data_IF_483166160200
#
_entry.id   IF_483166160200
#
_cell.length_a   1.000
_cell.length_b   1.000
_cell.length_c   1.000
_cell.angle_alpha   90.00
_cell.angle_beta   90.00
_cell.angle_gamma   90.00
#
_symmetry.space_group_name_H-M   'P 1'
#
loop_
_entity.id
_entity.type
_entity.pdbx_description
1 polymer ?
#
# COMPACT_ATOMS: atom_id res chain seq x y z
N UNK A 1 0.98 13.41 9.18
CA UNK A 1 1.72 14.12 8.56
C UNK A 1 0.61 14.94 7.05
N UNK A 2 0.57 16.12 7.26
CA UNK A 2 -0.55 16.66 5.86
C UNK A 2 1.12 17.11 4.88
N UNK A 3 0.66 16.12 3.82
CA UNK A 3 1.48 16.30 2.71
C UNK A 3 1.75 17.61 1.93
N UNK A 4 0.43 18.41 2.20
CA UNK A 4 0.15 19.48 1.38
C UNK A 4 0.81 20.62 2.29
N UNK A 5 1.49 20.13 3.28
CA UNK A 5 2.94 21.43 4.01
C UNK A 5 3.97 21.44 3.49
N UNK A 6 4.32 20.21 3.03
CA UNK A 6 5.93 19.81 2.47
C UNK A 6 5.78 20.38 1.15
N UNK A 7 4.67 20.67 -0.07
CA UNK A 7 5.20 21.62 -0.62
C UNK A 7 4.79 23.16 -1.00
N UNK A 8 5.64 23.69 -1.86
CA UNK A 8 5.70 25.38 -1.92
C UNK A 8 5.23 25.52 -3.19
N UNK A 9 4.75 26.83 -3.33
CA UNK A 9 4.43 27.52 -5.29
C UNK A 9 5.89 27.68 -5.47
N UNK A 10 6.68 28.26 -4.65
CA UNK A 10 8.13 28.38 -4.92
C UNK A 10 9.40 27.76 -5.46
N UNK A 11 8.93 26.48 -5.52
CA UNK A 11 9.27 24.78 -5.39
C UNK A 11 8.62 24.25 -6.27
N UNK A 12 8.42 24.74 -7.66
CA UNK A 12 7.31 24.38 -8.63
C UNK A 12 8.05 24.85 -9.64
N UNK A 13 7.75 24.50 -10.65
CA UNK A 13 8.55 24.47 -11.88
C UNK A 13 8.34 24.09 -13.35
N UNK A 14 8.36 24.76 -14.30
CA UNK A 14 8.02 24.30 -15.85
C UNK A 14 9.56 24.26 -16.47
N UNK A 15 10.05 22.83 -16.64
CA UNK A 15 11.10 22.49 -16.79
C UNK A 15 11.60 22.79 -18.24
N UNK A 16 12.77 23.24 -18.11
CA UNK A 16 13.36 23.48 -19.45
C UNK A 16 14.27 22.95 -20.24
N UNK A 17 15.13 21.57 -19.15
CA UNK A 17 15.76 20.91 -19.56
C UNK A 17 15.17 19.58 -20.31
N UNK A 18 15.84 18.66 -21.38
CA UNK A 18 15.21 17.50 -22.11
C UNK A 18 15.85 16.25 -21.74
N UNK A 19 16.95 16.21 -20.60
CA UNK A 19 17.42 15.62 -19.54
C UNK A 19 17.15 15.20 -18.25
N UNK A 20 17.17 14.33 -17.35
CA UNK A 20 17.07 14.18 -16.21
C UNK A 20 17.85 15.05 -15.34
N UNK A 21 19.00 15.23 -15.52
CA UNK A 21 20.24 15.74 -14.87
C UNK A 21 20.03 17.10 -14.56
N UNK A 22 20.06 17.85 -16.22
CA UNK A 22 19.49 19.18 -16.31
C UNK A 22 18.37 19.45 -15.52
N UNK A 23 17.60 18.77 -15.49
CA UNK A 23 15.70 18.93 -14.83
C UNK A 23 16.12 19.03 -12.99
N UNK A 24 16.69 18.08 -13.01
CA UNK A 24 17.40 17.89 -11.30
C UNK A 24 18.13 19.22 -10.65
N UNK A 25 18.86 19.87 -11.80
CA UNK A 25 19.86 21.15 -11.45
C UNK A 25 18.93 22.48 -11.61
N UNK A 26 17.68 22.18 -12.09
CA UNK A 26 16.78 23.47 -11.67
C UNK A 26 15.98 23.16 -11.00
N UNK A 27 15.36 22.33 -10.59
CA UNK A 27 14.58 21.64 -9.11
C UNK A 27 15.46 22.41 -8.05
N UNK A 28 16.98 21.72 -7.90
CA UNK A 28 17.80 22.07 -6.96
C UNK A 28 18.03 23.83 -6.69
N UNK A 29 17.87 24.88 -7.50
CA UNK A 29 18.43 25.86 -7.79
C UNK A 29 17.19 26.25 -7.02
N UNK A 30 15.71 25.97 -6.81
CA UNK A 30 14.66 26.26 -6.28
C UNK A 30 14.57 26.07 -4.72
N UNK A 31 15.09 24.97 -5.06
CA UNK A 31 14.13 23.71 -3.64
C UNK A 31 15.87 24.20 -2.64
N UNK A 32 16.88 24.70 -2.56
CA UNK A 32 17.80 24.53 -1.53
C UNK A 32 17.95 26.47 -1.30
N UNK A 33 17.71 27.07 -2.22
CA UNK A 33 18.03 28.34 -2.35
C UNK A 33 17.80 29.02 -0.83
N UNK A 34 16.47 28.30 -0.08
CA UNK A 34 16.74 28.97 1.50
C UNK A 34 17.02 28.11 2.43
N UNK A 35 18.11 27.09 1.89
CA UNK A 35 18.87 26.29 3.12
C UNK A 35 20.21 26.17 2.79
N UNK A 36 21.03 27.33 3.48
CA UNK A 36 22.31 27.66 3.18
C UNK A 36 23.07 26.40 3.64
N UNK A 37 22.79 25.39 4.24
CA UNK A 37 23.56 23.88 5.03
C UNK A 37 23.36 23.23 3.81
N UNK A 38 22.47 23.23 2.70
CA UNK A 38 22.39 22.82 1.16
C UNK A 38 23.53 22.75 0.51
N UNK A 39 24.20 21.80 0.12
CA UNK A 39 25.11 22.28 -0.82
C UNK A 39 24.20 21.72 -2.47
N UNK A 40 23.86 22.60 -3.12
CA UNK A 40 23.32 21.71 -4.92
C UNK A 40 23.81 20.57 -5.30
N UNK A 41 25.64 20.64 -5.51
CA UNK A 41 26.30 19.68 -6.23
C UNK A 41 26.34 18.42 -5.45
N UNK A 42 26.32 18.81 -4.52
CA UNK A 42 26.52 17.34 -3.65
C UNK A 42 24.97 16.38 -3.40
N UNK A 43 24.24 16.85 -3.67
CA UNK A 43 22.99 16.64 -3.45
C UNK A 43 22.63 16.22 -5.23
N UNK A 44 22.90 16.91 -5.69
CA UNK A 44 22.64 16.42 -7.75
C UNK A 44 23.81 14.96 -8.14
N UNK A 45 24.91 14.81 -6.64
CA UNK A 45 25.51 13.71 -7.34
C UNK A 45 25.27 12.39 -6.32
N UNK A 46 24.25 12.74 -5.23
CA UNK A 46 23.62 11.75 -4.54
C UNK A 46 22.43 11.04 -5.36
N UNK A 47 21.52 12.38 -5.91
CA UNK A 47 20.33 12.00 -6.62
C UNK A 47 20.75 10.81 -7.81
N UNK A 48 21.66 11.60 -8.47
CA UNK A 48 21.96 10.56 -9.95
C UNK A 48 22.99 9.08 -9.68
N UNK A 49 23.60 9.57 -8.57
CA UNK A 49 24.16 8.19 -8.11
C UNK A 49 23.10 7.53 -7.49
N UNK A 50 22.04 7.39 -6.53
CA UNK A 50 20.48 7.06 -6.57
C UNK A 50 19.91 6.38 -7.75
N UNK A 51 19.57 7.33 -8.59
CA UNK A 51 18.85 6.95 -10.07
C UNK A 51 19.61 5.92 -11.21
N UNK A 52 21.23 5.62 -10.95
CA UNK A 52 21.70 5.08 -11.76
C UNK A 52 22.00 3.58 -10.63
N UNK A 53 21.81 3.14 -9.32
CA UNK A 53 21.58 2.14 -8.69
C UNK A 53 20.25 1.36 -8.91
N UNK A 54 19.12 2.29 -8.94
CA UNK A 54 17.52 1.68 -8.94
C UNK A 54 16.82 3.05 -9.49
N UNK A 55 16.05 3.19 -10.57
CA UNK A 55 15.60 3.99 -11.03
C UNK A 55 14.38 4.46 -9.62
N UNK A 56 14.44 5.57 -9.78
CA UNK A 56 13.33 6.30 -9.49
C UNK A 56 11.53 6.64 -9.95
N UNK A 57 11.76 6.05 -11.07
CA UNK A 57 10.54 6.53 -12.49
C UNK A 57 9.49 5.05 -11.71
N UNK A 58 8.08 6.06 -11.62
CA UNK A 58 7.16 5.56 -10.88
C UNK A 58 5.94 5.06 -12.10
N UNK A 59 6.16 5.02 -13.08
CA UNK A 59 5.19 4.62 -14.04
C UNK A 59 4.63 5.95 -14.67
N UNK A 60 3.30 5.88 -15.81
CA UNK A 60 2.75 6.84 -16.16
C UNK A 60 3.25 8.23 -15.92
N UNK A 61 4.55 8.23 -16.68
CA UNK A 61 5.37 9.83 -16.67
C UNK A 61 5.91 10.70 -15.81
N UNK A 62 5.91 9.71 -14.63
CA UNK A 62 6.01 10.46 -13.13
C UNK A 62 7.48 9.58 -12.78
N UNK A 63 8.19 10.39 -11.94
CA UNK A 63 9.74 9.99 -11.46
C UNK A 63 10.15 11.04 -10.14
N UNK A 64 10.12 10.15 -8.95
CA UNK A 64 10.38 10.45 -7.58
C UNK A 64 11.73 10.48 -7.22
N UNK A 65 12.58 11.54 -7.25
CA UNK A 65 14.28 11.17 -7.24
C UNK A 65 14.30 12.01 -5.58
N UNK A 66 15.15 11.06 -4.82
CA UNK A 66 14.61 11.36 -3.29
C UNK A 66 16.53 11.20 -2.99
N UNK A 67 16.00 12.20 -1.86
CA UNK A 67 17.65 11.53 -1.08
C UNK A 67 17.63 11.98 0.35
N UNK A 68 18.43 11.51 1.20
CA UNK A 68 18.40 11.69 2.92
C UNK A 68 19.77 12.42 2.91
N UNK A 69 19.75 13.95 3.60
CA UNK A 69 20.43 14.33 3.89
C UNK A 69 20.40 15.06 5.44
N UNK A 70 21.24 15.56 6.00
CA UNK A 70 21.62 16.37 7.60
C UNK A 70 21.38 17.63 7.45
N UNK A 71 19.90 18.02 7.93
CA UNK A 71 19.20 19.21 7.46
C UNK A 71 18.23 19.42 8.75
N UNK A 72 17.85 20.59 8.93
CA UNK A 72 16.98 20.87 10.08
C UNK A 72 15.58 20.46 9.61
N UNK A 73 14.69 20.78 8.74
CA UNK A 73 13.79 20.34 8.21
C UNK A 73 13.49 18.68 8.20
N UNK A 74 12.06 18.51 8.77
CA UNK A 74 11.96 16.86 8.18
C UNK A 74 12.02 16.60 6.67
N UNK A 75 11.37 17.55 5.42
CA UNK A 75 11.03 17.28 4.02
C UNK A 75 11.51 18.77 3.30
N UNK A 76 11.45 18.30 2.19
CA UNK A 76 11.27 19.60 1.84
C UNK A 76 11.17 18.94 0.05
N UNK A 77 10.06 19.28 -0.55
CA UNK A 77 9.28 18.75 -1.85
C UNK A 77 9.10 19.81 -3.19
N UNK A 78 10.08 19.75 -4.32
CA UNK A 78 10.25 20.56 -5.30
C UNK A 78 9.47 19.61 -6.44
N UNK A 79 8.58 20.42 -7.22
CA UNK A 79 7.85 19.73 -8.51
C UNK A 79 8.53 20.31 -9.65
N UNK A 80 8.48 19.61 -10.54
CA UNK A 80 8.80 20.20 -11.91
C UNK A 80 8.02 19.73 -12.88
N UNK A 81 7.54 20.35 -13.96
CA UNK A 81 6.56 19.55 -14.87
C UNK A 81 7.42 19.95 -16.20
N UNK A 82 6.82 18.38 -17.27
CA UNK A 82 7.50 19.10 -18.41
C UNK A 82 6.25 18.37 -18.86
N UNK A 83 6.35 19.88 -20.15
CA UNK A 83 5.05 19.30 -21.06
C UNK A 83 5.19 18.55 -22.05
N UNK A 84 6.06 18.59 -22.59
CA UNK A 84 6.93 18.09 -24.00
C UNK A 84 7.45 16.76 -23.60
N UNK A 85 7.81 16.50 -22.12
CA UNK A 85 8.51 14.59 -21.62
C UNK A 85 9.71 15.18 -21.66
N UNK A 86 10.49 14.84 -20.48
CA UNK A 86 12.28 14.56 -20.68
C UNK A 86 12.13 12.74 -20.83
N UNK A 87 13.11 12.36 -21.53
CA UNK A 87 13.72 11.60 -21.81
C UNK A 87 13.74 10.50 -20.64
N UNK A 88 13.34 9.24 -20.49
CA UNK A 88 13.59 8.26 -19.73
C UNK A 88 14.93 7.47 -20.37
N UNK A 89 16.21 7.36 -19.50
CA UNK A 89 17.31 6.78 -20.24
C UNK A 89 17.17 5.33 -19.65
N UNK A 90 16.20 4.85 -19.02
CA UNK A 90 16.11 3.03 -18.84
C UNK A 90 14.81 2.51 -19.10
N UNK A 91 13.76 3.24 -19.62
CA UNK A 91 12.90 3.12 -19.63
C UNK A 91 12.72 1.95 -21.17
N UNK A 92 11.59 1.58 -21.92
CA UNK A 92 10.86 0.83 -22.81
C UNK A 92 11.20 2.53 -24.23
N UNK A 93 11.23 2.49 -25.48
CA UNK A 93 12.08 3.32 -26.12
C UNK A 93 11.45 4.45 -26.53
N UNK A 94 10.30 4.56 -25.83
CA UNK A 94 9.25 5.87 -26.09
C UNK A 94 8.61 6.32 -24.77
N UNK A 95 9.07 6.04 -23.83
CA UNK A 95 8.53 6.75 -22.36
C UNK A 95 9.30 7.76 -22.21
N UNK A 96 8.47 8.93 -21.48
CA UNK A 96 8.63 10.12 -21.13
C UNK A 96 8.49 10.86 -19.98
N UNK A 97 9.13 11.26 -18.85
CA UNK A 97 8.76 11.78 -17.98
C UNK A 97 8.05 13.07 -17.71
N UNK A 98 7.14 13.29 -17.71
CA UNK A 98 6.27 14.92 -17.24
C UNK A 98 6.45 15.63 -15.85
N UNK A 99 6.63 14.57 -14.35
CA UNK A 99 6.85 15.24 -13.71
C UNK A 99 8.00 14.43 -12.54
N UNK A 100 8.69 15.50 -12.12
CA UNK A 100 9.69 14.97 -11.47
C UNK A 100 9.32 15.59 -9.65
N UNK A 101 9.45 14.69 -9.42
CA UNK A 101 8.88 15.32 -7.55
C UNK A 101 10.27 14.75 -6.90
N UNK A 102 10.97 16.00 -6.74
CA UNK A 102 12.46 15.55 -5.59
C UNK A 102 12.12 15.76 -4.46
N UNK A 103 12.43 14.75 -3.65
CA UNK A 103 11.83 14.73 -2.03
C UNK A 103 13.13 15.05 -1.82
N UNK A 104 13.74 15.66 -0.84
CA UNK A 104 15.08 15.93 0.44
C UNK A 104 14.40 15.75 1.54
N UNK A 105 14.85 14.50 2.28
CA UNK A 105 14.40 14.42 3.39
C UNK A 105 15.42 14.36 4.56
N UNK A 106 15.44 14.92 5.69
CA UNK A 106 16.18 14.83 6.99
C UNK A 106 16.65 13.70 7.30
N UNK A 107 17.85 13.50 7.79
CA UNK A 107 18.46 11.67 7.92
C UNK A 107 17.68 11.16 9.33
N UNK A 108 16.72 12.74 10.47
CA UNK A 108 16.03 11.98 11.47
C UNK A 108 14.74 11.75 11.05
N UNK A 109 14.09 12.27 9.97
CA UNK A 109 12.71 12.29 9.56
C UNK A 109 11.97 10.82 9.90
N UNK A 110 11.35 10.04 10.68
CA UNK A 110 11.03 9.09 11.21
C UNK A 110 9.48 8.57 9.78
N UNK A 111 8.95 9.20 9.12
CA UNK A 111 8.02 8.95 8.50
C UNK A 111 8.63 9.21 6.96
N UNK A 112 9.68 9.12 6.89
CA UNK A 112 10.54 8.96 5.53
C UNK A 112 9.64 8.26 4.68
N UNK A 113 9.77 6.83 5.13
CA UNK A 113 8.87 5.68 3.53
C UNK A 113 7.57 6.08 3.46
N UNK A 114 6.79 6.64 4.79
CA UNK A 114 5.43 6.88 4.93
C UNK A 114 5.15 8.05 4.01
N UNK A 115 5.55 8.78 3.75
CA UNK A 115 5.90 9.86 2.59
C UNK A 115 5.87 9.80 1.17
N UNK A 116 7.25 8.87 1.16
CA UNK A 116 7.24 8.10 -0.32
C UNK A 116 6.47 7.70 -0.86
N UNK A 117 6.13 6.66 0.37
CA UNK A 117 4.65 5.56 -0.13
C UNK A 117 3.10 6.21 -0.79
N UNK A 118 3.08 7.55 -0.02
CA UNK A 118 1.72 8.74 -0.09
C UNK A 118 1.79 9.73 -1.25
N UNK A 119 3.16 9.76 -1.38
CA UNK A 119 3.62 10.57 -3.14
C UNK A 119 3.68 9.52 -4.37
N UNK A 120 4.31 8.66 -4.02
CA UNK A 120 3.97 7.55 -5.36
C UNK A 120 2.86 6.73 -5.41
N UNK A 121 1.59 6.68 -4.13
CA UNK A 121 0.40 6.41 -4.51
C UNK A 121 -0.40 7.59 -5.32
N UNK A 122 -0.39 8.49 -4.87
CA UNK A 122 -1.02 10.08 -5.61
C UNK A 122 -0.49 10.19 -7.58
N UNK A 123 0.76 9.69 -7.26
CA UNK A 123 1.32 10.15 -8.38
C UNK A 123 1.28 8.84 -9.41
N UNK A 124 0.35 7.54 -8.68
CA UNK A 124 -0.22 5.92 -9.83
C UNK A 124 -1.10 6.20 -10.17
N UNK A 125 -2.24 7.17 -10.02
CA UNK A 125 -3.54 7.71 -10.20
C UNK A 125 -3.64 8.04 -11.81
N UNK A 126 -3.98 7.67 -12.85
CA UNK A 126 -3.88 8.00 -13.86
C UNK A 126 -4.69 9.85 -14.48
N UNK A 127 -5.84 9.33 -13.79
CA UNK A 127 -6.46 10.62 -13.61
C UNK A 127 -6.25 12.09 -12.92
N UNK A 128 -5.36 11.90 -11.95
CA UNK A 128 -4.96 12.82 -10.91
C UNK A 128 -4.04 13.86 -11.96
N UNK A 129 -2.87 12.52 -12.50
CA UNK A 129 -1.67 12.72 -13.33
C UNK A 129 -2.16 13.83 -14.62
N UNK A 130 -3.12 13.38 -15.62
CA UNK A 130 -3.97 14.15 -16.21
C UNK A 130 -4.12 15.17 -16.48
N UNK A 131 -5.07 15.51 -15.04
CA UNK A 131 -5.76 16.69 -14.45
C UNK A 131 -4.35 17.71 -14.45
N UNK A 132 -3.22 17.09 -13.96
CA UNK A 132 -2.10 18.33 -13.23
C UNK A 132 -1.28 18.17 -15.14
N UNK A 133 -1.24 17.78 -16.10
CA UNK A 133 -0.59 18.13 -17.22
C UNK A 133 -1.71 19.09 -18.15
N UNK A 134 -3.15 18.99 -18.25
CA UNK A 134 -4.20 20.43 -18.71
C UNK A 134 -3.33 21.56 -17.49
N UNK A 135 -2.90 21.47 -16.62
CA UNK A 135 -2.87 22.58 -15.99
C UNK A 135 -2.38 24.06 -16.34
N UNK A 136 -3.10 24.86 -17.02
CA UNK A 136 -2.98 26.02 -17.80
C UNK A 136 -1.60 26.81 -17.26
N UNK A 137 -0.95 26.76 -16.19
CA UNK A 137 -0.08 27.69 -15.52
C UNK A 137 -0.15 26.90 -14.26
N UNK A 138 1.21 27.07 -13.35
CA UNK A 138 1.91 26.67 -12.08
C UNK A 138 0.58 26.94 -10.91
N UNK A 139 -0.06 28.25 -11.12
CA UNK A 139 -0.64 28.34 -9.95
C UNK A 139 -2.26 27.43 -9.65
N UNK A 140 -2.86 27.01 -11.38
CA UNK A 140 -3.58 25.82 -11.31
C UNK A 140 -2.86 24.37 -10.74
N UNK A 141 -1.77 24.48 -11.26
CA UNK A 141 -1.11 23.31 -10.93
C UNK A 141 -0.52 23.07 -9.29
N UNK A 142 -0.39 24.26 -8.36
CA UNK A 142 -0.13 24.14 -7.25
C UNK A 142 -1.67 24.06 -6.15
N UNK A 143 -2.79 24.73 -6.67
CA UNK A 143 -4.41 24.26 -6.36
C UNK A 143 -4.29 22.74 -6.48
N UNK A 144 -4.31 22.40 -7.88
CA UNK A 144 -4.26 20.93 -7.83
C UNK A 144 -3.76 20.17 -7.21
N UNK A 145 -2.17 20.42 -7.19
CA UNK A 145 -0.85 19.43 -6.30
C UNK A 145 -1.58 19.70 -4.56
N UNK A 146 -2.14 20.80 -4.11
CA UNK A 146 -2.35 20.96 -2.75
C UNK A 146 -3.48 20.05 -2.31
N UNK A 147 -4.77 20.81 -3.23
CA UNK A 147 -6.29 19.73 -3.16
C UNK A 147 -5.41 18.35 -3.14
N UNK A 148 -5.22 17.48 -4.20
CA UNK A 148 -4.42 16.10 -3.92
C UNK A 148 -3.81 15.57 -3.11
N UNK A 149 -3.05 16.48 -2.47
CA UNK A 149 -1.79 15.63 -1.18
C UNK A 149 -2.56 16.53 0.04
N UNK A 150 -3.43 17.29 0.15
CA UNK A 150 -4.58 17.65 1.23
C UNK A 150 -5.35 16.38 1.11
N UNK A 151 -5.64 15.40 0.41
CA UNK A 151 -7.15 14.83 0.39
C UNK A 151 -8.11 15.11 0.14
N UNK A 152 -7.96 16.87 -0.86
CA UNK A 152 -9.48 17.57 -1.12
C UNK A 152 -9.57 17.24 -2.95
N UNK A 153 -9.61 15.97 -3.10
CA UNK A 153 -9.68 16.04 -4.70
C UNK A 153 -11.46 16.54 -4.86
N UNK A 154 -11.82 17.30 -5.53
CA UNK A 154 -13.07 17.46 -6.40
C UNK A 154 -14.30 16.57 -5.71
N UNK A 155 -14.94 16.74 -4.42
CA UNK A 155 -16.35 15.78 -4.31
C UNK A 155 -17.34 16.09 -5.27
N UNK A 156 -18.05 14.79 -5.62
CA UNK A 156 -19.44 15.25 -6.39
C UNK A 156 -20.19 14.86 -4.95
N UNK A 157 -19.85 15.60 -3.96
CA UNK A 157 -21.16 15.98 -3.06
C UNK A 157 -22.55 15.69 -2.85
N UNK A 158 -23.31 15.45 -4.15
CA UNK A 158 -24.61 15.31 -4.87
C UNK A 158 -24.72 13.69 -4.79
N UNK A 159 -23.89 13.38 -5.09
CA UNK A 159 -23.61 11.48 -5.23
C UNK A 159 -23.83 10.84 -4.25
N UNK A 160 -23.43 11.47 -2.93
CA UNK A 160 -23.12 10.57 -1.58
C UNK A 160 -24.57 11.15 -0.88
N UNK A 161 -25.03 11.77 -1.13
CA UNK A 161 -26.84 12.25 -0.05
C UNK A 161 -27.40 11.68 -1.08
N UNK A 162 -27.69 10.43 -2.14
CA UNK A 162 -28.44 10.44 -2.49
C UNK A 162 -29.75 9.51 -1.33
N UNK A 163 -30.79 9.06 -1.84
CA UNK A 163 -31.68 8.52 -0.41
C UNK A 163 -31.50 7.39 -0.55
N UNK A 164 -30.59 6.31 -1.30
CA UNK A 164 -30.50 5.26 -1.00
C UNK A 164 -28.96 4.92 -0.45
N UNK A 165 -28.28 5.80 -0.22
CA UNK A 165 -27.32 5.76 0.85
C UNK A 165 -27.53 6.43 2.09
N UNK A 166 -28.26 7.88 2.06
CA UNK A 166 -29.38 7.62 3.26
C UNK A 166 -29.62 6.80 4.34
N UNK A 167 -30.66 6.04 3.22
CA UNK A 167 -31.61 4.88 4.02
C UNK A 167 -30.70 4.01 4.31
N UNK A 168 -29.27 3.05 3.60
CA UNK A 168 -28.38 2.40 4.18
C UNK A 168 -27.63 2.45 5.52
N UNK A 169 -27.10 3.95 5.45
CA UNK A 169 -26.71 4.32 6.75
C UNK A 169 -27.02 4.02 7.75
N UNK A 170 -28.80 4.49 7.71
CA UNK A 170 -29.82 4.61 9.08
C UNK A 170 -29.90 3.43 9.31
N UNK A 171 -30.18 2.41 8.44
CA UNK A 171 -30.17 1.26 8.02
C UNK A 171 -29.18 0.09 8.98
N UNK A 172 -28.27 0.48 9.05
CA UNK A 172 -26.87 0.18 9.34
C UNK A 172 -27.02 0.48 10.74
N UNK A 173 -26.98 1.37 11.00
CA UNK A 173 -26.85 1.83 12.98
C UNK A 173 -27.79 0.57 12.94
N UNK A 174 -29.06 0.60 12.41
CA UNK A 174 -30.56 0.09 13.76
C UNK A 174 -29.68 -1.54 13.44
N UNK A 175 -29.38 -1.96 12.39
CA UNK A 175 -28.89 -3.57 12.05
C UNK A 175 -27.62 -3.45 13.36
N UNK A 176 -26.78 -2.94 13.62
CA UNK A 176 -25.39 -3.09 14.13
C UNK A 176 -26.10 -2.87 15.83
N UNK A 177 -26.96 -1.46 16.37
CA UNK A 177 -27.36 -1.51 17.59
C UNK A 177 -28.58 -2.75 17.82
N UNK A 178 -29.17 -3.25 16.92
CA UNK A 178 -29.82 -4.26 17.10
C UNK A 178 -29.01 -6.05 17.24
N UNK A 179 -28.27 -5.89 16.86
CA UNK A 179 -27.33 -7.09 16.27
C UNK A 179 -26.30 -7.12 17.89
N UNK A 180 -26.18 -5.79 18.83
CA UNK A 180 -25.07 -5.75 19.39
C UNK A 180 -23.40 -5.92 18.92
N UNK A 181 -23.23 -4.48 17.88
CA UNK A 181 -22.33 -4.66 17.07
C UNK A 181 -21.58 -3.45 18.15
N UNK A 182 -20.08 -3.41 18.26
CA UNK A 182 -19.35 -2.62 19.20
C UNK A 182 -18.76 -1.58 18.29
N UNK A 183 -19.20 -1.54 16.61
CA UNK A 183 -18.88 -0.76 15.49
C UNK A 183 -19.29 -1.28 14.50
N UNK A 184 -19.46 0.41 13.79
CA UNK A 184 -19.55 0.32 12.75
C UNK A 184 -18.81 0.53 11.74
N UNK A 185 -18.47 -0.37 10.49
CA UNK A 185 -17.07 -0.12 9.77
C UNK A 185 -17.47 -0.01 8.40
N UNK A 186 -17.17 1.21 7.89
CA UNK A 186 -17.71 2.11 6.77
C UNK A 186 -16.60 2.08 5.87
N UNK A 187 -16.72 1.56 4.25
CA UNK A 187 -15.53 1.86 3.12
C UNK A 187 -16.11 2.81 2.64
N UNK A 188 -15.26 3.80 2.83
CA UNK A 188 -15.45 4.85 2.05
C UNK A 188 -14.99 5.06 0.64
N UNK A 189 -13.86 4.23 0.42
CA UNK A 189 -13.79 3.74 -1.24
C UNK A 189 -15.23 3.40 -2.20
N UNK A 190 -16.04 3.22 -1.35
CA UNK A 190 -17.39 3.00 -2.27
C UNK A 190 -17.64 4.64 -3.14
N UNK A 191 -17.07 5.59 -2.43
CA UNK A 191 -17.49 6.90 -3.28
C UNK A 191 -16.11 7.36 -4.26
N UNK A 192 -16.08 8.14 -5.23
CA UNK A 192 -15.36 8.52 -5.62
C UNK A 192 -14.72 9.79 -4.79
N UNK A 193 -13.69 9.99 -4.29
CA UNK A 193 -12.83 10.88 -3.97
C UNK A 193 -13.07 11.00 -2.01
N UNK A 194 -13.53 9.74 -1.81
CA UNK A 194 -13.64 9.11 -0.44
C UNK A 194 -15.30 9.72 0.25
N UNK A 195 -15.25 9.03 1.43
CA UNK A 195 -16.52 9.42 2.08
C UNK A 195 -16.70 11.05 2.78
N UNK A 196 -17.88 11.68 2.55
CA UNK A 196 -17.81 13.02 3.45
C UNK A 196 -18.41 12.87 4.84
N UNK A 197 -17.23 13.33 5.43
CA UNK A 197 -17.48 13.26 6.77
C UNK A 197 -18.85 13.98 7.80
N UNK A 198 -20.00 14.59 7.03
CA UNK A 198 -20.89 14.92 7.26
C UNK A 198 -22.31 14.14 7.07
N UNK A 199 -21.94 13.16 6.22
CA UNK A 199 -23.19 12.16 6.32
C UNK A 199 -23.10 10.97 7.37
N UNK A 200 -22.39 11.30 8.13
CA UNK A 200 -22.06 10.10 9.01
C UNK A 200 -22.41 10.83 10.77
N UNK A 201 -23.32 10.82 11.26
CA UNK A 201 -23.11 11.25 12.94
C UNK A 201 -23.83 9.80 13.87
N UNK A 202 -22.39 8.70 13.75
CA UNK A 202 -23.15 7.78 14.52
C UNK A 202 -23.41 7.80 16.21
N UNK A 203 -24.06 7.28 16.45
CA UNK A 203 -24.42 6.30 17.98
C UNK A 203 -23.39 5.46 18.27
N UNK A 204 -22.60 4.77 17.31
CA UNK A 204 -21.68 3.74 17.16
C UNK A 204 -20.32 4.45 16.91
N UNK A 205 -19.48 3.75 18.19
CA UNK A 205 -17.75 4.03 17.29
C UNK A 205 -17.58 3.38 15.98
N UNK A 206 -17.55 4.64 15.15
CA UNK A 206 -17.46 4.15 13.43
C UNK A 206 -16.07 4.15 13.03
N UNK A 207 -15.56 3.32 12.07
CA UNK A 207 -14.52 2.84 11.86
C UNK A 207 -14.61 3.28 9.95
N UNK A 208 -13.64 4.36 9.82
CA UNK A 208 -13.65 4.37 8.36
C UNK A 208 -12.68 2.94 7.75
N UNK A 209 -12.21 2.53 6.72
CA UNK A 209 -12.01 1.52 6.03
C UNK A 209 -11.62 2.60 4.37
N UNK A 210 -10.37 2.88 4.16
CA UNK A 210 -10.02 3.46 3.10
C UNK A 210 -8.64 3.20 2.43
N UNK A 211 -8.19 2.98 1.00
CA UNK A 211 -7.24 3.27 0.35
C UNK A 211 -6.42 3.72 0.36
N UNK A 212 -6.93 5.91 0.97
CA UNK A 212 -6.46 7.09 0.75
C UNK A 212 -6.41 7.55 2.30
N UNK A 213 -5.59 7.32 3.33
CA UNK A 213 -5.60 7.56 4.46
C UNK A 213 -6.16 9.29 4.26
N UNK A 214 -7.25 9.67 4.97
CA UNK A 214 -7.84 10.97 4.93
C UNK A 214 -7.21 11.41 6.34
N UNK A 215 -6.25 12.10 5.72
CA UNK A 215 -5.65 12.88 7.66
C UNK A 215 -7.16 13.68 7.88
N UNK A 216 -7.46 12.81 9.38
CA UNK A 216 -8.29 13.64 10.02
C UNK A 216 -7.76 14.99 10.05
N UNK A 217 -8.47 15.88 9.88
CA UNK A 217 -7.61 17.38 10.48
C UNK A 217 -8.45 17.57 12.00
N UNK A 218 -7.89 18.27 12.83
CA UNK A 218 -7.91 18.44 13.78
C UNK A 218 -9.95 18.87 14.26
N UNK A 219 -11.12 18.90 13.01
CA UNK A 219 -12.09 19.51 13.16
C UNK A 219 -12.73 18.08 13.20
N UNK A 220 -13.49 17.47 14.54
CA UNK A 220 -14.31 16.51 14.63
C UNK A 220 -15.20 15.54 13.57
N UNK A 221 -14.12 14.72 13.50
CA UNK A 221 -14.20 13.56 12.56
C UNK A 221 -15.05 13.23 13.28
N UNK A 222 -16.12 12.45 12.50
CA UNK A 222 -17.21 11.27 12.61
C UNK A 222 -16.69 10.06 12.70
N UNK A 223 -15.45 9.69 12.52
CA UNK A 223 -14.86 8.17 12.68
C UNK A 223 -13.67 8.39 13.68
N UNK A 224 -14.02 7.48 14.82
CA UNK A 224 -13.35 7.24 15.90
C UNK A 224 -12.02 6.73 15.27
N UNK A 225 -11.96 5.99 14.64
CA UNK A 225 -10.54 5.30 13.96
C UNK A 225 -10.72 5.00 12.17
N UNK A 226 -9.74 5.29 11.76
CA UNK A 226 -9.31 4.93 10.30
C UNK A 226 -8.48 3.54 10.06
N UNK A 227 -9.18 2.74 9.35
CA UNK A 227 -8.01 1.69 8.84
C UNK A 227 -7.86 2.02 7.48
N UNK A 228 -6.44 1.92 7.05
CA UNK A 228 -5.84 1.97 5.55
C UNK A 228 -5.68 0.23 5.17
N UNK A 229 -6.21 0.43 4.25
CA UNK A 229 -5.95 -0.95 2.98
C UNK A 229 -5.86 -1.05 1.73
N UNK A 230 -4.33 -1.08 1.76
CA UNK A 230 -3.26 -0.42 0.02
C UNK A 230 -4.38 -1.17 -1.01
N UNK A 231 -4.27 -2.39 -0.90
CA UNK A 231 -4.95 -2.76 -1.89
C UNK A 231 -6.22 -3.94 -1.84
N UNK A 232 -7.00 -3.46 -2.51
CA UNK A 232 -8.73 -4.17 -2.62
C UNK A 232 -8.98 -5.69 -3.49
N UNK A 233 -9.00 -6.18 -2.76
CA UNK A 233 -10.03 -7.78 -3.73
C UNK A 233 -11.28 -6.81 -4.37
N UNK A 234 -11.38 -6.81 -5.76
CA UNK A 234 -12.89 -6.54 -6.30
C UNK A 234 -13.93 -7.50 -5.35
N UNK A 235 -13.88 -8.29 -4.55
CA UNK A 235 -14.66 -9.13 -4.43
C UNK A 235 -15.46 -8.60 -3.02
N UNK A 236 -16.11 -8.19 -2.64
CA UNK A 236 -16.78 -7.28 -1.10
C UNK A 236 -16.51 -7.84 -0.30
N UNK A 237 -16.76 -9.66 0.28
CA UNK A 237 -16.71 -10.50 1.46
C UNK A 237 -14.78 -10.34 1.39
N UNK A 238 -14.26 -10.49 0.53
CA UNK A 238 -12.26 -10.84 0.52
C UNK A 238 -11.88 -8.95 0.98
N UNK A 239 -12.74 -7.98 0.56
CA UNK A 239 -12.47 -6.22 1.26
C UNK A 239 -12.49 -6.17 3.03
N UNK A 240 -14.04 -6.67 2.88
CA UNK A 240 -13.94 -6.85 4.54
C UNK A 240 -13.02 -7.97 5.77
N UNK A 241 -12.94 -9.28 4.99
CA UNK A 241 -11.73 -9.59 5.78
C UNK A 241 -10.55 -9.04 5.54
N UNK A 242 -9.78 -8.78 4.47
CA UNK A 242 -8.62 -7.56 4.88
C UNK A 242 -8.94 -6.61 5.73
N UNK A 243 -9.82 -5.80 5.47
CA UNK A 243 -9.71 -4.56 6.75
C UNK A 243 -10.13 -5.26 8.15
N UNK A 244 -10.67 -6.45 8.12
CA UNK A 244 -11.03 -6.87 9.61
C UNK A 244 -9.91 -7.59 10.22
N UNK A 245 -8.96 -8.00 9.23
CA UNK A 245 -7.52 -8.39 9.60
C UNK A 245 -6.38 -7.22 9.96
N UNK A 246 -6.43 -6.32 9.10
CA UNK A 246 -5.61 -4.96 9.71
C UNK A 246 -6.67 -4.12 10.73
N UNK A 247 -7.27 -4.33 10.96
CA UNK A 247 -8.11 -3.80 12.18
C UNK A 247 -7.86 -4.39 13.43
N UNK A 248 -7.63 -5.97 13.21
CA UNK A 248 -7.22 -6.91 14.17
C UNK A 248 -5.94 -6.67 14.77
N UNK A 249 -5.37 -6.14 13.59
CA UNK A 249 -3.57 -6.40 13.75
C UNK A 249 -2.80 -4.85 14.64
N UNK A 250 -3.56 -3.78 14.26
CA UNK A 250 -3.78 -2.64 14.99
C UNK A 250 -4.59 -2.66 16.19
N UNK A 251 -5.67 -3.47 16.65
CA UNK A 251 -6.26 -3.13 17.96
C UNK A 251 -7.09 -2.42 18.23
N UNK A 252 -7.69 -2.41 16.47
CA UNK A 252 -8.55 -1.28 16.74
C UNK A 252 -10.31 -2.17 16.72
N UNK A 253 -10.07 -3.14 16.55
CA UNK A 253 -10.97 -4.35 16.76
C UNK A 253 -10.26 -5.34 17.41
N UNK A 254 -11.30 -6.20 18.04
CA UNK A 254 -10.81 -7.14 19.12
C UNK A 254 -11.74 -8.55 18.61
N UNK A 255 -10.96 -9.51 18.73
CA UNK A 255 -11.41 -10.71 18.28
C UNK A 255 -13.03 -10.97 19.12
N UNK A 256 -13.23 -10.85 20.25
CA UNK A 256 -14.70 -10.97 20.66
C UNK A 256 -15.69 -9.43 20.23
N UNK A 257 -15.18 -9.05 19.18
CA UNK A 257 -16.47 -7.93 18.83
C UNK A 257 -17.10 -8.26 17.89
N UNK A 258 -18.42 -7.89 17.72
CA UNK A 258 -19.20 -8.12 16.39
C UNK A 258 -19.02 -6.58 15.60
N UNK A 259 -18.81 -6.41 14.55
CA UNK A 259 -18.74 -5.69 13.57
C UNK A 259 -19.76 -6.06 12.54
N UNK A 260 -20.86 -4.46 12.25
CA UNK A 260 -21.50 -4.17 11.49
C UNK A 260 -20.58 -3.29 10.49
N UNK A 261 -20.07 -3.99 9.11
CA UNK A 261 -20.03 -3.18 8.10
C UNK A 261 -20.74 -2.65 6.75
N UNK A 262 -20.82 -1.48 6.16
CA UNK A 262 -21.23 -1.40 5.39
C UNK A 262 -20.01 -0.67 3.87
N UNK A 263 -20.87 -0.98 2.84
CA UNK A 263 -20.18 -0.90 1.47
C UNK A 263 -20.47 -0.81 0.05
N UNK A 264 -19.91 -0.79 -1.13
CA UNK A 264 -20.36 -1.15 -2.02
C UNK A 264 -19.38 -1.75 -3.16
N UNK A 265 -19.74 -1.50 -3.95
CA UNK A 265 -18.60 -1.25 -5.50
C UNK A 265 -17.45 -0.12 -5.11
N UNK A 266 -16.30 -0.85 -4.80
CA UNK A 266 -15.42 0.75 -5.46
C UNK A 266 -15.48 1.65 -6.32
N UNK A 267 -15.97 2.96 -6.12
CA UNK A 267 -15.84 4.27 -6.87
C UNK A 267 -17.93 4.45 -7.56
N UNK A 268 -18.28 3.17 -6.92
CA UNK A 268 -20.19 2.78 -7.94
C UNK A 268 -21.08 4.72 -6.82
N UNK A 269 -20.28 4.99 -5.98
CA UNK A 269 -20.85 6.02 -5.03
C UNK A 269 -22.16 5.65 -4.58
N UNK A 270 -22.81 4.37 -4.72
CA UNK A 270 -23.76 3.87 -3.73
C UNK A 270 -23.28 2.67 -2.90
N UNK A 271 -23.75 2.85 -2.08
CA UNK A 271 -23.54 1.37 -0.49
C UNK A 271 -24.90 0.47 -1.40
N UNK A 272 -24.61 -0.63 -1.27
CA UNK A 272 -25.31 -1.53 -1.75
C UNK A 272 -25.11 -2.74 -0.41
N UNK A 273 -24.36 -2.97 0.03
CA UNK A 273 -23.64 -4.50 1.06
C UNK A 273 -24.27 -3.50 2.42
N UNK A 274 -24.66 -4.57 3.08
CA UNK A 274 -24.34 -4.39 4.85
C UNK A 274 -24.56 -5.46 5.21
N UNK A 275 -23.02 -6.12 5.73
CA UNK A 275 -22.66 -7.60 6.76
C UNK A 275 -22.41 -7.03 8.21
N UNK A 276 -22.99 -7.97 9.12
CA UNK A 276 -23.11 -8.50 10.27
C UNK A 276 -21.95 -9.88 10.55
N UNK A 277 -20.97 -9.14 10.86
CA UNK A 277 -19.50 -10.37 11.46
C UNK A 277 -19.28 -10.62 12.73
N UNK A 278 -19.61 -11.46 13.16
CA UNK A 278 -18.70 -11.90 14.41
C UNK A 278 -17.22 -12.09 14.14
N UNK A 279 -16.02 -11.28 14.31
CA UNK A 279 -15.08 -10.95 14.20
C UNK A 279 -14.46 -13.23 14.85
N UNK A 280 -14.57 -13.49 15.97
CA UNK A 280 -14.15 -14.65 16.69
C UNK A 280 -14.18 -15.50 15.73
N UNK A 281 -15.71 -15.70 14.85
CA UNK A 281 -16.36 -16.46 14.14
C UNK A 281 -15.53 -16.45 13.21
N UNK A 282 -15.04 -15.62 12.32
CA UNK A 282 -14.76 -15.27 11.08
C UNK A 282 -13.25 -15.68 10.72
N UNK A 283 -12.57 -15.88 12.15
CA UNK A 283 -11.03 -16.21 12.52
C UNK A 283 -10.90 -16.94 13.39
N UNK A 284 -11.90 -17.99 13.78
CA UNK A 284 -12.28 -18.82 14.35
C UNK A 284 -10.75 -20.12 14.23
N UNK A 285 -10.61 -20.62 13.00
CA UNK A 285 -9.42 -21.70 11.99
C UNK A 285 -8.16 -20.65 12.87
N UNK A 286 -8.01 -19.61 12.64
CA UNK A 286 -6.27 -18.97 12.85
C UNK A 286 -6.11 -19.15 14.47
N UNK A 287 -7.24 -18.87 15.21
CA UNK A 287 -7.14 -18.64 16.58
C UNK A 287 -7.01 -19.39 17.44
N UNK A 288 -7.25 -21.00 17.07
CA UNK A 288 -6.98 -22.34 17.79
C UNK A 288 -5.96 -22.08 19.20
N UNK A 289 -6.55 -21.51 20.32
CA UNK A 289 -5.34 -21.65 21.62
C UNK A 289 -4.48 -20.73 21.40
N UNK A 290 -4.93 -19.49 20.35
CA UNK A 290 -3.81 -18.44 20.52
C UNK A 290 -4.29 -16.76 20.69
N UNK A 291 -3.79 -16.21 21.23
CA UNK A 291 -4.75 -14.97 21.53
C UNK A 291 -4.19 -13.34 20.36
N UNK A 292 -2.79 -14.13 19.68
CA UNK A 292 -2.12 -13.15 18.93
C UNK A 292 -1.95 -13.68 17.63
N UNK A 293 -2.42 -12.55 16.71
CA UNK A 293 -2.60 -13.10 15.18
C UNK A 293 -1.33 -12.98 14.47
N UNK A 294 -0.25 -11.58 14.91
CA UNK A 294 0.98 -10.93 14.65
C UNK A 294 2.35 -11.92 15.18
N UNK A 295 2.93 -12.14 14.47
CA UNK A 295 4.28 -12.65 15.83
C UNK A 295 4.72 -11.36 16.49
N UNK A 296 5.46 -11.63 17.43
CA UNK A 296 5.84 -10.37 17.96
C UNK A 296 6.82 -9.48 17.25
N UNK A 297 7.74 -10.02 16.26
CA UNK A 297 8.41 -9.42 15.86
C UNK A 297 8.05 -8.80 14.51
N UNK A 298 6.62 -8.63 13.88
CA UNK A 298 6.13 -8.67 12.82
C UNK A 298 5.34 -7.55 13.04
N UNK A 299 5.60 -6.25 11.81
CA UNK A 299 4.89 -4.82 12.55
C UNK A 299 3.79 -5.15 11.68
N UNK A 300 2.58 -4.76 11.72
CA UNK A 300 1.41 -4.85 11.21
C UNK A 300 1.60 -4.01 9.73
N UNK A 301 1.79 -2.87 9.91
CA UNK A 301 2.02 -2.04 8.38
C UNK A 301 3.09 -3.33 7.33
N UNK A 302 3.96 -3.88 7.33
CA UNK A 302 4.74 -5.36 7.15
C UNK A 302 3.85 -6.14 6.58
N UNK A 303 2.76 -6.54 7.20
CA UNK A 303 1.91 -7.33 6.87
C UNK A 303 0.84 -7.01 5.72
N UNK A 304 0.62 -6.09 6.37
CA UNK A 304 -0.61 -5.01 4.86
C UNK A 304 0.10 -5.31 3.67
N UNK A 305 1.43 -4.48 3.89
CA UNK A 305 2.51 -4.20 2.35
C UNK A 305 1.82 -5.30 1.82
N UNK A 306 2.64 -6.84 2.63
CA UNK A 306 2.86 -7.73 1.66
C UNK A 306 1.30 -8.40 1.19
N UNK A 307 0.42 -8.32 1.94
CA UNK A 307 -1.01 -8.65 1.68
C UNK A 307 -1.09 -7.74 0.27
N UNK A 308 -1.15 -6.45 0.03
CA UNK A 308 -1.29 -5.57 -0.59
C UNK A 308 -0.45 -6.01 -1.88
N UNK A 309 0.95 -6.39 -2.20
CA UNK A 309 1.98 -7.06 -3.16
C UNK A 309 0.73 -8.49 -3.34
N UNK A 310 0.87 -8.76 -3.33
CA UNK A 310 -0.13 -10.46 -3.08
C UNK A 310 -0.89 -10.34 -3.69
N UNK A 311 -2.18 -9.30 -3.39
CA UNK A 311 -3.62 -9.09 -4.14
C UNK A 311 -3.15 -7.94 -5.44
N UNK A 312 -2.46 -7.40 -5.47
CA UNK A 312 -1.86 -6.75 -7.22
C UNK A 312 -1.80 -8.03 -8.03
N UNK A 313 -0.31 -8.59 -7.68
CA UNK A 313 0.41 -9.85 -8.27
C UNK A 313 -0.98 -11.16 -8.50
N UNK A 314 -1.89 -11.03 -7.67
CA UNK A 314 -3.06 -12.38 -8.13
C UNK A 314 -3.87 -11.11 -8.96
N UNK A 315 -3.94 -10.07 -8.76
CA UNK A 315 -4.96 -9.26 -9.89
C UNK A 315 -4.51 -9.25 -10.71
N UNK A 316 -3.16 -8.39 -11.28
CA UNK A 316 -2.24 -7.86 -12.45
C UNK A 316 -1.55 -9.16 -13.18
N UNK A 317 -1.02 -9.79 -12.24
CA UNK A 317 -0.16 -11.07 -12.82
C UNK A 317 0.77 -10.04 -13.17
N UNK A 318 2.00 -10.85 -14.11
CA UNK A 318 2.75 -10.57 -14.53
C UNK A 318 2.89 -10.91 -16.04
N UNK A 319 3.12 -9.73 -17.18
CA UNK A 319 3.10 -9.37 -18.12
C UNK A 319 2.19 -10.61 -19.02
N UNK A 320 1.08 -10.16 -18.22
CA UNK A 320 -0.35 -10.86 -18.78
C UNK A 320 -0.86 -11.92 -18.16
N UNK A 321 0.36 -13.18 -17.67
CA UNK A 321 0.09 -14.23 -16.98
C UNK A 321 -0.34 -14.24 -15.93
N UNK A 322 -0.75 -15.21 -15.12
CA UNK A 322 -0.78 -15.59 -13.58
C UNK A 322 0.31 -15.79 -13.13
N UNK A 323 0.77 -15.30 -12.13
CA UNK A 323 1.93 -15.47 -10.57
C UNK A 323 2.01 -16.02 -9.87
N UNK A 324 2.58 -17.25 -9.40
CA UNK A 324 2.41 -17.93 -7.98
C UNK A 324 3.38 -17.62 -7.12
N UNK A 325 3.20 -17.13 -6.06
CA UNK A 325 4.17 -16.09 -5.02
C UNK A 325 4.06 -16.99 -3.70
N UNK A 326 4.67 -17.30 -2.82
CA UNK A 326 5.39 -17.15 -1.34
C UNK A 326 5.69 -16.20 -0.64
N UNK A 327 5.51 -15.59 0.23
CA UNK A 327 6.09 -14.68 1.10
C UNK A 327 5.72 -15.00 2.54
N UNK A 328 7.17 -15.05 3.29
CA UNK A 328 7.33 -15.21 4.23
C UNK A 328 8.13 -14.40 5.53
N UNK A 329 6.71 -14.34 6.44
CA UNK A 329 7.64 -12.87 7.02
C UNK A 329 7.51 -13.41 8.86
N UNK A 330 8.49 -12.51 9.03
CA UNK A 330 8.77 -12.99 10.86
C UNK A 330 9.50 -13.97 10.89
N UNK A 331 9.79 -13.67 12.13
CA UNK A 331 11.09 -15.62 12.58
C UNK A 331 12.02 -15.82 12.00
N UNK A 332 12.44 -14.65 11.30
CA UNK A 332 13.97 -14.78 10.37
C UNK A 332 14.83 -15.80 11.12
N UNK A 333 15.32 -15.54 11.89
CA UNK A 333 16.26 -16.37 12.79
C UNK A 333 16.55 -18.00 13.01
N UNK A 334 14.67 -18.56 12.42
CA UNK A 334 14.19 -19.84 12.70
C UNK A 334 14.23 -20.13 11.09
N UNK A 335 13.67 -19.14 10.53
CA UNK A 335 12.70 -19.44 9.24
C UNK A 335 14.51 -19.77 8.22
N UNK A 336 15.45 -18.38 8.47
CA UNK A 336 16.80 -19.00 8.03
C UNK A 336 18.02 -20.24 7.93
N UNK A 337 17.07 -21.08 8.81
CA UNK A 337 17.75 -22.45 9.17
C UNK A 337 16.74 -22.88 8.52
N UNK A 338 15.81 -23.11 7.87
CA UNK A 338 14.75 -24.28 7.22
C UNK A 338 14.50 -23.43 5.25
N UNK A 339 15.67 -22.96 5.19
CA UNK A 339 15.52 -22.41 3.60
C UNK A 339 17.14 -22.68 3.05
N UNK A 340 17.00 -22.76 1.70
CA UNK A 340 18.02 -22.77 0.89
C UNK A 340 17.89 -22.34 -0.03
N UNK A 341 18.85 -21.18 -0.90
CA UNK A 341 18.58 -20.53 -1.98
C UNK A 341 18.64 -21.52 -3.39
N UNK A 342 17.69 -21.22 -4.07
CA UNK A 342 17.15 -21.94 -5.07
C UNK A 342 18.25 -21.38 -6.15
N UNK A 343 18.43 -19.59 -6.36
CA UNK A 343 19.07 -18.72 -7.11
C UNK A 343 20.10 -17.91 -6.34
N UNK A 344 21.31 -17.01 -6.79
CA UNK A 344 21.88 -16.32 -5.65
C UNK A 344 20.89 -15.09 -5.28
N UNK A 345 21.06 -14.60 -4.44
CA UNK A 345 20.03 -13.91 -3.79
C UNK A 345 19.92 -12.66 -4.15
N UNK A 346 18.67 -12.05 -5.38
CA UNK A 346 18.95 -10.63 -5.65
C UNK A 346 19.06 -9.42 -4.69
N UNK A 347 18.64 -9.33 -3.12
CA UNK A 347 19.04 -8.65 -2.33
C UNK A 347 20.05 -8.38 -1.89
N UNK A 348 21.67 -9.32 -2.17
CA UNK A 348 22.17 -9.44 -1.52
C UNK A 348 23.56 -7.70 -1.90
N UNK A 349 23.81 -7.52 -0.56
CA UNK A 349 24.72 -6.19 -0.59
C UNK A 349 23.94 -4.91 -0.80
N UNK A 350 22.80 -4.73 -1.10
CA UNK A 350 22.16 -3.75 -0.75
C UNK A 350 21.53 -2.93 0.37
N UNK A 351 21.37 -1.95 0.69
CA UNK A 351 20.77 -1.57 2.40
C UNK A 351 19.49 -1.49 2.16
N UNK A 352 19.32 -1.39 3.55
CA UNK A 352 18.10 -2.10 4.16
C UNK A 352 16.75 -1.50 3.80
N UNK A 353 17.33 0.17 3.62
CA UNK A 353 16.25 0.77 3.23
C UNK A 353 15.70 0.95 1.98
N UNK A 354 16.76 0.39 0.92
CA UNK A 354 16.49 0.02 -0.42
C UNK A 354 15.89 -1.20 -0.84
N UNK A 355 16.23 -2.41 0.31
CA UNK A 355 15.66 -3.56 0.18
C UNK A 355 14.23 -3.60 0.95
N UNK A 356 13.28 -2.15 1.56
CA UNK A 356 12.41 -2.87 2.37
C UNK A 356 10.91 -2.61 1.36
N UNK A 357 10.48 -3.66 1.90
CA UNK A 357 8.77 -3.73 1.08
C UNK A 357 7.78 -2.52 2.08
N UNK A 358 8.12 -1.74 2.53
CA UNK A 358 7.56 -0.58 2.83
C UNK A 358 7.78 0.48 2.14
N UNK A 359 9.20 0.22 1.22
CA UNK A 359 9.87 1.40 0.32
C UNK A 359 8.55 1.29 -1.47
N UNK A 360 8.06 1.91 -1.61
CA UNK A 360 7.34 2.25 -2.95
C UNK A 360 7.74 1.58 -3.99
N UNK A 361 9.33 1.66 -4.17
CA UNK A 361 10.06 1.07 -5.50
C UNK A 361 10.57 0.17 -5.54
N UNK A 362 9.65 -0.90 -4.60
CA UNK A 362 10.37 -2.23 -4.10
C UNK A 362 8.96 -2.70 -4.74
N UNK A 363 8.27 -2.44 -5.23
CA UNK A 363 6.86 -2.98 -5.72
C UNK A 363 6.99 -3.56 -7.10
N UNK A 364 7.83 -2.80 -8.06
CA UNK A 364 8.10 -3.31 -9.53
C UNK A 364 8.79 -4.74 -9.30
N UNK A 365 10.36 -4.53 -8.54
CA UNK A 365 11.17 -5.20 -8.29
C UNK A 365 10.43 -6.35 -7.69
N UNK A 366 10.06 -6.45 -6.41
CA UNK A 366 8.84 -7.75 -6.31
C UNK A 366 7.99 -8.78 -7.04
N UNK A 367 7.17 -7.42 -7.87
CA UNK A 367 6.66 -8.22 -8.90
C UNK A 367 7.64 -9.11 -10.16
N UNK A 368 8.28 -8.38 -10.67
CA UNK A 368 9.82 -8.78 -11.23
C UNK A 368 10.56 -10.05 -10.91
N UNK A 369 10.62 -10.35 -9.55
CA UNK A 369 11.19 -11.62 -8.57
C UNK A 369 9.76 -12.77 -8.54
N UNK A 370 9.02 -11.97 -8.40
CA UNK A 370 8.27 -12.87 -8.10
C UNK A 370 8.13 -14.43 -9.13
N UNK A 371 8.66 -13.61 -10.33
CA UNK A 371 8.45 -14.91 -11.39
C UNK A 371 9.16 -16.13 -11.02
N UNK A 372 10.64 -15.78 -9.90
CA UNK A 372 11.44 -16.91 -9.65
C UNK A 372 10.61 -17.89 -8.82
N UNK A 373 11.15 -19.24 -9.19
CA UNK A 373 10.69 -20.35 -7.86
C UNK A 373 11.07 -20.41 -6.46
N UNK A 374 10.37 -20.62 -5.38
CA UNK A 374 10.75 -20.10 -3.81
C UNK A 374 10.27 -19.14 -3.63
N UNK A 375 10.30 -19.02 -2.12
CA UNK A 375 9.69 -17.80 -1.07
C UNK A 375 10.31 -16.44 -1.40
N UNK A 376 10.24 -15.90 -1.39
CA UNK A 376 10.33 -14.37 -0.73
C UNK A 376 10.36 -14.44 1.09
N UNK A 377 11.93 -14.34 1.55
CA UNK A 377 12.08 -14.30 2.91
C UNK A 377 12.37 -12.35 3.24
N UNK A 378 11.17 -12.23 4.39
CA UNK A 378 11.25 -11.09 5.03
C UNK A 378 11.27 -11.07 6.15
N UNK A 379 11.95 -10.03 6.71
CA UNK A 379 12.20 -9.44 8.37
C UNK A 379 10.82 -8.69 8.89
N UNK A 380 10.83 -9.20 10.12
CA UNK A 380 9.18 -8.43 10.86
C UNK A 380 8.86 -7.44 10.19
N UNK A 381 10.25 -6.34 10.52
CA UNK A 381 10.25 -4.68 9.90
C UNK A 381 10.11 -4.09 8.30
N UNK A 382 10.26 -5.12 7.81
CA UNK A 382 9.41 -5.51 6.31
C UNK A 382 10.85 -5.35 5.46
N UNK A 383 12.26 -6.00 5.96
CA UNK A 383 13.56 -5.55 5.60
C UNK A 383 13.40 -7.26 4.51
N UNK A 384 13.38 -6.89 2.77
CA UNK A 384 13.15 -8.25 2.25
C UNK A 384 14.81 -8.85 2.47
N UNK A 385 14.76 -9.99 3.34
CA UNK A 385 16.42 -11.31 3.25
C UNK A 385 16.58 -11.75 1.96
N UNK A 386 15.60 -11.99 1.04
CA UNK A 386 16.24 -13.31 0.08
C UNK A 386 14.78 -13.28 -0.70
N UNK A 387 14.97 -13.40 -2.22
CA UNK A 387 14.28 -13.98 -3.20
C UNK A 387 14.69 -15.70 -3.10
N UNK A 388 13.78 -16.14 -4.17
CA UNK A 388 13.92 -17.23 -4.34
C UNK A 388 14.40 -18.55 -3.57
N UNK A 389 13.67 -18.65 -2.66
CA UNK A 389 14.25 -19.40 -1.45
C UNK A 389 13.47 -20.62 -1.45
N UNK A 390 13.86 -22.05 -1.75
CA UNK A 390 13.39 -23.35 -1.03
C UNK A 390 13.04 -23.20 0.02
N UNK A 391 11.93 -23.71 1.01
CA UNK A 391 11.76 -24.16 2.19
C UNK A 391 12.03 -25.69 1.93
N UNK A 392 12.75 -25.68 3.32
CA UNK A 392 12.72 -27.72 3.94
C UNK A 392 11.95 -28.02 4.85
N UNK A 393 11.12 -27.16 5.35
CA UNK A 393 10.11 -27.83 6.19
C UNK A 393 8.88 -28.85 5.82
N UNK A 394 9.02 -29.53 6.77
CA UNK A 394 8.46 -30.94 6.32
C UNK A 394 7.42 -30.64 7.78
N UNK A 395 5.49 -30.95 7.14
CA UNK A 395 4.76 -31.01 8.32
C UNK A 395 4.18 -32.34 7.38
N UNK A 396 4.02 -33.55 8.36
CA UNK A 396 3.36 -34.61 8.18
C UNK A 396 1.70 -34.61 8.45
N UNK A 397 1.35 -33.69 10.04
CA UNK A 397 0.35 -34.06 10.51
C UNK A 397 -1.05 -32.97 9.78
N UNK A 398 -0.92 -31.69 9.11
CA UNK A 398 -1.63 -31.03 8.79
C UNK A 398 -1.98 -31.25 7.17
N UNK A 399 -3.35 -31.96 7.55
CA UNK A 399 -4.21 -32.11 5.89
C UNK A 399 -4.39 -30.85 5.25
N UNK A 400 -3.76 -30.11 4.05
CA UNK A 400 -4.30 -29.21 2.90
C UNK A 400 -5.57 -29.84 2.05
N UNK A 401 -6.83 -29.04 2.31
CA UNK A 401 -7.87 -29.45 0.87
C UNK A 401 -7.30 -29.93 -0.23
N UNK A 402 -7.71 -30.78 -0.95
CA UNK A 402 -7.04 -31.40 -2.07
C UNK A 402 -6.98 -30.06 -3.12
N UNK A 403 -6.09 -30.51 -4.51
CA UNK A 403 -5.56 -29.48 -5.24
C UNK A 403 -5.34 -28.34 -4.63
N UNK A 404 -4.81 -28.20 -3.97
CA UNK A 404 -3.28 -27.41 -3.41
C UNK A 404 -2.00 -27.55 -4.05
N UNK A 405 -1.42 -26.56 -4.55
CA UNK A 405 0.13 -26.44 -5.05
C UNK A 405 0.84 -26.71 -3.92
N UNK A 406 2.18 -27.16 -4.28
CA UNK A 406 3.10 -27.32 -3.76
C UNK A 406 4.24 -26.09 -2.98
N UNK A 407 3.88 -24.85 -3.25
CA UNK A 407 3.54 -23.60 -2.44
C UNK A 407 2.98 -23.35 -1.56
N UNK A 408 1.47 -23.83 -1.23
CA UNK A 408 1.05 -24.29 -0.12
C UNK A 408 0.84 -24.93 1.22
N UNK A 409 1.68 -26.18 0.58
CA UNK A 409 2.47 -27.34 1.42
C UNK A 409 3.40 -26.84 2.15
N UNK A 410 3.94 -25.82 1.41
CA UNK A 410 5.49 -25.24 2.40
C UNK A 410 4.81 -24.22 2.81
N UNK A 411 4.33 -23.58 2.51
CA UNK A 411 3.16 -22.38 3.57
C UNK A 411 2.78 -22.84 4.81
N UNK A 412 2.01 -23.63 4.88
CA UNK A 412 1.79 -24.87 5.26
C UNK A 412 2.95 -24.47 6.69
N UNK A 413 3.92 -25.71 6.08
CA UNK A 413 4.34 -26.16 6.45
C UNK A 413 6.12 -25.44 7.89
N UNK A 414 6.16 -24.51 6.92
CA UNK A 414 6.85 -23.49 7.38
C UNK A 414 6.29 -22.39 8.24
N UNK A 415 4.96 -22.07 8.59
CA UNK A 415 3.90 -21.55 9.52
C UNK A 415 4.04 -22.42 10.80
N UNK A 416 4.12 -23.84 10.21
CA UNK A 416 4.12 -24.44 11.73
C UNK A 416 5.57 -25.02 12.39
N UNK A 417 6.62 -25.07 11.18
CA UNK A 417 7.68 -25.07 12.14
C UNK A 417 8.27 -23.67 12.80
N UNK A 418 8.13 -22.94 12.00
CA UNK A 418 8.03 -21.19 12.86
C UNK A 418 7.20 -20.15 13.25
N UNK A 419 7.41 -19.46 14.14
CA UNK A 419 6.35 -18.27 14.04
C UNK A 419 6.24 -17.56 13.65
N UNK A 420 6.03 -17.47 11.81
CA UNK A 420 6.26 -16.84 11.02
C UNK A 420 4.71 -16.89 10.52
N UNK A 421 4.53 -15.59 9.18
CA UNK A 421 3.18 -15.67 8.36
C UNK A 421 3.65 -16.23 6.85
N UNK A 422 3.15 -16.85 6.20
CA UNK A 422 2.82 -17.32 5.02
C UNK A 422 1.81 -16.69 4.60
N UNK A 423 2.43 -16.16 2.93
CA UNK A 423 1.21 -15.77 2.18
C UNK A 423 1.36 -16.55 0.95
N UNK A 424 -0.02 -16.92 0.13
CA UNK A 424 0.53 -17.27 -1.28
C UNK A 424 -0.30 -16.91 -2.14
N UNK A 425 0.18 -16.61 -2.75
CA UNK A 425 -0.90 -16.51 -4.63
C UNK A 425 -0.50 -17.49 -5.59
N UNK A 426 -2.02 -17.95 -5.47
CA UNK A 426 -2.28 -19.07 -6.15
C UNK A 426 -1.99 -18.79 -7.95
N UNK A 427 -0.83 -19.19 -8.60
CA UNK A 427 -1.43 -19.31 -10.17
C UNK A 427 -2.51 -19.59 -10.72
N UNK A 428 -2.89 -20.83 -10.34
CA UNK A 428 -3.96 -21.34 -11.22
C UNK A 428 -5.32 -20.58 -10.71
N UNK A 429 -5.79 -19.93 -9.31
CA UNK A 429 -6.77 -19.33 -9.05
C UNK A 429 -6.96 -18.28 -8.85
N UNK A 430 -5.40 -17.55 -8.87
CA UNK A 430 -5.40 -16.10 -8.53
C UNK A 430 -6.04 -15.89 -7.03
N UNK A 431 -6.22 -17.32 -6.24
CA UNK A 431 -6.68 -16.44 -4.53
C UNK A 431 -5.26 -16.19 -3.88
N UNK A 432 -5.42 -15.29 -2.71
CA UNK A 432 -3.93 -15.11 -1.54
C UNK A 432 -4.59 -16.14 -0.58
N UNK A 433 -3.98 -16.68 -0.09
CA UNK A 433 -4.00 -17.14 0.94
C UNK A 433 -3.14 -16.94 2.36
N UNK A 434 -3.25 -16.87 3.29
CA UNK A 434 -2.41 -16.32 4.92
C UNK A 434 -2.45 -18.01 5.32
N UNK A 435 -1.38 -18.21 5.78
CA UNK A 435 -1.05 -18.95 6.75
C UNK A 435 -0.43 -18.75 8.16
N UNK A 436 -0.83 -19.90 9.30
CA UNK A 436 -0.40 -19.37 10.45
C UNK A 436 -0.36 -20.55 11.12
N UNK A 437 0.67 -20.70 11.52
CA UNK A 437 0.95 -22.54 12.39
C UNK A 437 -0.27 -23.47 11.78
N UNK A 438 -0.03 -23.45 10.44
CA UNK A 438 -0.91 -24.86 9.74
C UNK A 438 -2.09 -24.25 8.71
N UNK A 439 -2.40 -23.43 9.52
CA UNK A 439 -3.93 -22.71 9.43
C UNK A 439 -4.32 -21.91 8.31
N UNK A 440 -4.98 -22.44 7.32
CA UNK A 440 -4.94 -21.94 5.80
C UNK A 440 -6.24 -20.29 6.26
N UNK A 441 -6.26 -19.39 5.75
CA UNK A 441 -7.26 -18.23 6.03
C UNK A 441 -7.10 -18.24 4.19
N UNK A 442 -8.06 -18.00 3.71
CA UNK A 442 -8.81 -17.06 2.03
C UNK A 442 -8.73 -15.72 2.62
N UNK A 443 -7.81 -14.77 1.83
CA UNK A 443 -8.13 -13.55 1.37
C UNK A 443 -8.50 -13.10 0.84
N UNK A 444 -8.70 -13.65 -0.25
CA UNK A 444 -9.64 -13.23 -1.61
C UNK A 444 -10.53 -15.15 -2.28
N UNK A 445 -11.57 -14.47 -2.84
CA UNK A 445 -12.35 -15.54 -3.35
C UNK A 445 -11.27 -15.87 -4.23
N UNK A 446 -12.08 -17.47 -5.04
CA UNK A 446 -11.40 -17.69 -6.18
C UNK A 446 -12.23 -17.54 -7.11
N UNK A 447 -11.28 -16.72 -8.16
CA UNK A 447 -11.34 -16.53 -9.36
C UNK A 447 -12.22 -17.64 -10.22
N UNK A 448 -13.62 -17.65 -10.56
CA UNK A 448 -14.16 -18.80 -11.01
C UNK A 448 -13.93 -18.17 -13.00
N UNK A 449 -13.21 -19.29 -13.41
CA UNK A 449 -12.61 -19.05 -14.95
C UNK A 449 -14.59 -18.99 -15.66
N UNK A 450 -14.59 -17.43 -16.52
CA UNK A 450 -15.40 -17.42 -17.57
C UNK A 450 -15.75 -18.69 -17.93
N UNK A 451 -17.00 -19.56 -18.29
CA UNK A 451 -17.55 -20.63 -18.88
C UNK A 451 -17.19 -20.82 -20.04
#
# INVERSE_FOLDING_TARGET
>A
MRLDKIIARSRLVELKSSDLKGALEELLAVSVAKFPDLKPEVLLRSLLQREGTMTTYLGNGVSLPHVRVKMSRPFVLAVGRSKVGIRHDGGASDERIHFILMLIAGEKARSYLPVLASLARLFKEPEFIDSLLIAPDLDDLYTKLTAGLGGIAGRPVQAQQNRVNRLMLREAERVAMGAGCGALMVFGDTFVGGIEVGMIQPKLKTILVTRNPIEVGDDHSSFAETIQVRSFSKARLAQLRSAMLVGLTHGIISFNDRVCCIGGITGSNQFDTLVVVDVEREFQTLLTGHAELLPPDVRPEVLERVIAVATELAVEGREGRPVGCLFVVGDTAKVEKLVKPLVLNPFYGYKEEDRNILNPFMDETIKEFSLLDGAFIIRGDGVVLSAGSLLQATDSEHTLPSGLGSRHAAAAAISVASDCISIVVSSSTGQVNLFRRGVMLPLTERKIAPA
#
